data_IF_500033398696
#
_entry.id   IF_500033398696
#
_cell.length_a   1.000
_cell.length_b   1.000
_cell.length_c   1.000
_cell.angle_alpha   90.00
_cell.angle_beta   90.00
_cell.angle_gamma   90.00
#
_symmetry.space_group_name_H-M   'P 1'
#
loop_
_entity.id
_entity.type
_entity.pdbx_description
1 polymer ?
#
# COMPACT_ATOMS: atom_id res chain seq x y z
N UNK A 1 23.06 -2.38 -9.01
CA UNK A 1 22.42 -3.81 -9.04
C UNK A 1 20.63 -4.08 -8.81
N UNK A 2 20.55 -3.10 -8.66
CA UNK A 2 18.74 -2.43 -8.48
C UNK A 2 18.49 -1.27 -9.50
N UNK A 3 18.85 0.02 -8.53
CA UNK A 3 18.73 0.98 -9.64
C UNK A 3 19.07 0.92 -10.76
N UNK A 4 20.17 0.19 -11.62
CA UNK A 4 20.32 0.19 -12.60
C UNK A 4 19.40 -0.70 -13.36
N UNK A 5 18.45 -1.89 -13.18
CA UNK A 5 17.55 -2.52 -13.64
C UNK A 5 16.22 -1.90 -13.69
N UNK A 6 15.96 -0.80 -12.33
CA UNK A 6 14.79 0.81 -13.10
C UNK A 6 15.37 1.08 -13.85
N UNK A 7 16.48 1.62 -14.39
CA UNK A 7 17.06 2.48 -15.68
C UNK A 7 16.94 1.52 -16.59
N UNK A 8 17.22 0.03 -16.71
CA UNK A 8 17.05 -0.48 -18.45
C UNK A 8 15.32 -0.60 -18.64
N UNK A 9 14.40 -0.59 -17.34
CA UNK A 9 13.06 -0.16 -17.79
C UNK A 9 12.91 0.93 -18.65
N UNK A 10 12.32 0.46 -20.20
CA UNK A 10 12.19 2.02 -21.45
C UNK A 10 11.37 3.11 -20.63
N UNK A 11 11.50 3.88 -20.58
CA UNK A 11 10.98 5.37 -19.89
C UNK A 11 9.38 5.48 -20.03
N UNK A 12 8.86 4.77 -21.45
CA UNK A 12 7.69 4.40 -21.40
C UNK A 12 6.83 3.54 -20.34
N UNK A 13 7.30 2.40 -20.46
CA UNK A 13 6.85 1.77 -19.52
C UNK A 13 6.68 1.58 -18.28
N UNK A 14 7.86 2.25 -17.47
CA UNK A 14 8.36 2.72 -16.24
C UNK A 14 7.18 3.82 -15.94
N UNK A 15 7.09 4.57 -16.59
CA UNK A 15 5.67 5.48 -16.33
C UNK A 15 4.75 5.41 -16.63
N UNK A 16 4.49 3.81 -17.57
CA UNK A 16 2.96 3.40 -17.58
C UNK A 16 2.68 2.48 -16.22
N UNK A 17 3.74 1.86 -15.84
CA UNK A 17 3.24 0.87 -14.34
C UNK A 17 3.43 1.54 -13.69
N UNK A 18 4.11 2.53 -13.38
CA UNK A 18 4.29 3.67 -12.36
C UNK A 18 2.68 4.22 -12.14
N UNK A 19 2.22 4.49 -13.18
CA UNK A 19 0.94 5.63 -13.04
C UNK A 19 -0.25 4.28 -12.80
N UNK A 20 -0.11 3.47 -13.27
CA UNK A 20 -1.29 1.67 -13.21
C UNK A 20 -1.48 1.71 -11.48
N UNK A 21 0.31 1.78 -11.01
CA UNK A 21 0.23 0.84 -9.17
C UNK A 21 -0.29 2.03 -8.80
N UNK A 22 0.43 3.35 -8.70
CA UNK A 22 0.09 4.57 -8.18
C UNK A 22 -1.46 4.62 -8.21
N UNK A 23 -2.38 4.33 -9.21
CA UNK A 23 -3.67 4.93 -9.38
C UNK A 23 -4.55 3.56 -8.66
N UNK A 24 -3.87 2.73 -8.48
CA UNK A 24 -4.64 1.90 -7.96
C UNK A 24 -4.39 1.79 -6.82
N UNK A 25 -3.48 1.80 -5.84
CA UNK A 25 -2.92 1.79 -4.52
C UNK A 25 -4.24 3.06 -3.81
N UNK A 26 -4.03 4.32 -4.93
CA UNK A 26 -5.32 6.12 -4.26
C UNK A 26 -6.49 5.35 -4.16
N UNK A 27 -6.86 4.77 -5.08
CA UNK A 27 -8.61 4.18 -5.50
C UNK A 27 -8.65 3.41 -4.03
N UNK A 28 -7.85 2.15 -4.02
CA UNK A 28 -7.91 1.04 -2.90
C UNK A 28 -8.10 1.83 -1.96
N UNK A 29 -7.28 2.78 -1.19
CA UNK A 29 -6.68 3.61 -0.42
C UNK A 29 -8.11 4.04 0.07
N UNK A 30 -8.84 4.75 -0.75
CA UNK A 30 -10.16 5.59 -1.22
C UNK A 30 -11.26 4.77 -0.86
N UNK A 31 -11.25 3.70 -1.63
CA UNK A 31 -12.32 2.86 -1.88
C UNK A 31 -12.40 2.34 -0.06
N UNK A 32 -11.73 2.26 0.74
CA UNK A 32 -11.62 1.11 2.42
C UNK A 32 -11.90 2.41 2.84
N UNK A 33 -13.25 2.31 3.82
CA UNK A 33 -13.80 3.01 4.94
C UNK A 33 -12.99 2.98 6.03
N UNK A 34 -12.25 2.24 6.22
CA UNK A 34 -11.37 2.02 7.32
C UNK A 34 -10.00 2.75 7.62
N UNK A 35 -9.92 2.74 5.76
CA UNK A 35 -8.79 3.91 5.84
C UNK A 35 -9.13 5.74 5.76
N UNK A 36 -8.09 6.25 6.07
CA UNK A 36 -8.28 7.96 5.94
C UNK A 36 -7.36 8.18 5.38
N UNK A 37 -7.20 8.72 3.98
CA UNK A 37 -5.67 8.93 3.27
C UNK A 37 -5.66 10.32 4.07
N UNK A 38 -4.17 10.68 4.36
CA UNK A 38 -3.27 11.65 4.74
C UNK A 38 -2.73 12.74 3.83
N UNK A 39 -3.27 12.34 2.29
CA UNK A 39 -2.82 13.06 0.90
C UNK A 39 -4.34 13.81 0.74
N UNK A 40 -3.80 15.03 0.39
CA UNK A 40 -5.17 15.71 -0.60
C UNK A 40 -5.35 15.18 -1.47
N UNK A 41 -6.85 16.34 -1.98
CA UNK A 41 -7.28 16.40 -3.58
C UNK A 41 -6.34 17.10 -4.53
N UNK A 42 -4.95 17.05 -4.20
CA UNK A 42 -3.81 17.91 -5.09
C UNK A 42 -4.23 17.06 -6.45
N UNK A 43 -5.01 17.82 -7.12
CA UNK A 43 -5.34 17.52 -8.53
C UNK A 43 -4.52 17.03 -9.35
N UNK A 44 -4.58 16.02 -10.01
CA UNK A 44 -3.41 15.82 -10.93
C UNK A 44 -3.09 17.04 -12.22
N UNK A 45 -2.07 17.69 -11.16
CA UNK A 45 -1.36 19.20 -12.11
C UNK A 45 -0.97 18.40 -13.47
N UNK A 46 -1.42 19.02 -13.99
CA UNK A 46 -1.32 19.26 -15.85
C UNK A 46 -0.45 18.29 -16.02
N UNK A 47 -1.02 16.77 -16.44
CA UNK A 47 -0.55 15.98 -17.47
C UNK A 47 -0.36 16.64 -18.70
N UNK A 48 -1.12 17.95 -19.19
CA UNK A 48 -0.60 18.37 -20.56
C UNK A 48 0.03 20.01 -21.27
N UNK A 49 0.91 20.04 -20.42
CA UNK A 49 2.09 21.23 -20.41
C UNK A 49 3.60 20.98 -20.15
N UNK A 50 4.11 19.45 -19.90
CA UNK A 50 5.99 19.65 -20.00
C UNK A 50 5.98 18.64 -21.28
N UNK A 51 6.67 19.50 -22.45
CA UNK A 51 7.71 18.60 -22.98
C UNK A 51 8.52 17.42 -22.70
N UNK A 52 8.54 17.35 -20.95
CA UNK A 52 9.26 16.28 -20.70
C UNK A 52 9.13 15.33 -19.74
N UNK A 53 8.84 13.78 -20.94
CA UNK A 53 8.48 12.85 -20.09
C UNK A 53 9.28 12.30 -18.75
N UNK A 54 8.80 13.53 -17.66
CA UNK A 54 9.11 13.20 -16.39
C UNK A 54 7.86 13.28 -15.13
N UNK A 55 8.42 12.29 -14.29
CA UNK A 55 7.83 11.62 -13.39
C UNK A 55 6.92 12.88 -12.33
N UNK A 56 7.55 14.07 -12.71
CA UNK A 56 7.75 15.45 -11.26
C UNK A 56 6.51 15.19 -10.47
N UNK A 57 5.64 15.27 -11.06
CA UNK A 57 4.37 15.38 -10.52
C UNK A 57 3.44 14.23 -9.90
N UNK A 58 4.01 12.08 -10.40
CA UNK A 58 3.40 11.34 -9.95
C UNK A 58 3.96 11.14 -7.93
N UNK A 59 2.33 11.25 -7.08
CA UNK A 59 2.52 11.01 -5.82
C UNK A 59 2.87 9.31 -5.59
N UNK A 60 3.69 8.77 -4.70
CA UNK A 60 4.19 7.72 -4.79
C UNK A 60 4.40 7.13 -3.49
N UNK A 61 4.04 7.77 -2.66
CA UNK A 61 4.11 7.54 -1.19
C UNK A 61 2.55 8.13 -0.61
N UNK A 62 1.63 7.20 -0.17
CA UNK A 62 0.19 7.16 0.14
C UNK A 62 0.04 6.94 1.82
N UNK A 63 0.30 7.82 2.62
CA UNK A 63 0.32 7.78 4.07
C UNK A 63 -1.41 7.81 4.26
N UNK A 64 -1.78 6.96 5.27
CA UNK A 64 -3.16 7.01 5.62
C UNK A 64 -3.10 6.42 7.36
N UNK A 65 -4.58 7.13 7.75
CA UNK A 65 -4.66 6.68 9.16
C UNK A 65 -5.74 5.64 9.02
N UNK A 66 -5.78 5.02 9.89
CA UNK A 66 -6.15 3.71 10.47
C UNK A 66 -7.31 4.03 11.34
N UNK A 67 -8.73 3.86 11.22
CA UNK A 67 -9.95 4.10 11.57
C UNK A 67 -10.61 2.62 12.36
N UNK A 68 -11.32 3.07 13.20
CA UNK A 68 -11.97 1.46 14.04
C UNK A 68 -13.38 2.28 14.64
N UNK A 69 -14.46 2.01 14.02
CA UNK A 69 -16.05 2.73 14.01
C UNK A 69 -15.63 4.51 14.33
N UNK A 70 -15.02 5.06 12.83
CA UNK A 70 -15.29 6.36 12.94
C UNK A 70 -13.86 7.47 13.44
N UNK A 71 -13.11 6.06 14.60
CA UNK A 71 -12.38 6.77 15.35
C UNK A 71 -11.06 6.37 14.95
N UNK A 72 -10.15 7.02 14.87
CA UNK A 72 -8.50 7.01 14.58
C UNK A 72 -7.81 5.92 15.27
N UNK A 73 -7.31 5.12 15.00
CA UNK A 73 -6.44 4.26 16.18
C UNK A 73 -5.74 4.66 16.77
N UNK A 74 -5.47 4.70 18.10
CA UNK A 74 -4.14 4.93 19.54
C UNK A 74 -3.01 4.40 18.56
N UNK A 75 -1.65 5.16 18.75
CA UNK A 75 -0.41 5.11 18.42
C UNK A 75 -0.14 3.39 18.55
N UNK A 76 -0.34 2.53 19.95
CA UNK A 76 -0.05 1.36 20.09
C UNK A 76 -0.73 0.73 19.62
N UNK A 77 -2.20 0.76 19.21
CA UNK A 77 -2.47 -0.15 18.51
C UNK A 77 -2.41 -0.19 16.82
N UNK A 78 -2.18 1.01 16.15
CA UNK A 78 -1.32 1.34 14.82
C UNK A 78 0.21 0.07 15.08
N UNK A 79 0.93 0.25 16.12
CA UNK A 79 2.24 0.16 15.83
C UNK A 79 2.13 -1.62 16.37
N UNK A 80 0.58 -1.98 16.99
CA UNK A 80 0.84 -3.41 17.32
C UNK A 80 -0.18 -3.84 16.01
N UNK A 81 -0.76 -3.37 15.09
CA UNK A 81 -1.35 -3.44 13.62
C UNK A 81 0.00 -3.67 12.63
N UNK A 82 0.78 -2.79 12.70
CA UNK A 82 1.73 -3.27 11.95
C UNK A 82 3.11 -4.28 11.85
N UNK A 83 2.88 -5.27 13.26
CA UNK A 83 3.57 -6.12 13.62
C UNK A 83 2.70 -7.11 13.13
N UNK A 84 1.40 -6.87 13.58
CA UNK A 84 0.59 -8.46 12.90
C UNK A 84 0.67 -8.55 11.43
N UNK A 85 0.93 -7.37 10.50
CA UNK A 85 0.74 -7.30 9.17
C UNK A 85 1.85 -7.90 8.67
N UNK A 86 2.86 -8.12 9.15
CA UNK A 86 3.97 -8.37 8.75
C UNK A 86 4.45 -9.78 9.36
N UNK A 87 3.35 -10.87 10.58
CA UNK A 87 3.65 -11.72 11.06
C UNK A 87 2.75 -12.70 10.14
N UNK A 88 2.64 -14.04 10.50
CA UNK A 88 2.32 -15.18 10.11
C UNK A 88 1.15 -15.44 11.05
N UNK A 89 -0.22 -14.47 10.94
CA UNK A 89 -1.35 -14.52 12.24
C UNK A 89 -2.36 -16.20 12.12
N UNK A 90 -2.04 -16.94 10.95
CA UNK A 90 -2.68 -17.79 10.42
C UNK A 90 -3.68 -18.84 11.68
N UNK A 91 -2.66 -19.20 12.79
CA UNK A 91 -2.74 -19.56 14.02
C UNK A 91 -4.12 -19.03 14.86
N UNK A 92 -4.40 -17.86 14.80
CA UNK A 92 -5.39 -17.55 15.36
C UNK A 92 -6.82 -17.65 15.07
N UNK A 93 -6.46 -17.87 13.41
CA UNK A 93 -7.33 -18.38 12.44
C UNK A 93 -7.89 -19.62 12.31
N UNK A 94 -7.19 -20.28 13.09
CA UNK A 94 -7.48 -21.84 12.25
C UNK A 94 -8.56 -22.87 12.43
N UNK A 95 -9.63 -22.24 12.80
CA UNK A 95 -11.42 -22.31 12.57
C UNK A 95 -12.15 -21.70 12.10
N UNK A 96 -11.17 -20.61 10.93
CA UNK A 96 -12.24 -20.08 9.98
C UNK A 96 -12.01 -20.85 8.45
N UNK A 97 -12.47 -20.21 7.66
CA UNK A 97 -12.06 -20.60 6.40
C UNK A 97 -10.83 -20.73 5.89
N UNK A 98 -10.60 -21.49 5.03
CA UNK A 98 -9.02 -21.77 4.35
C UNK A 98 -8.80 -20.26 3.28
N UNK A 99 -10.03 -19.71 3.14
CA UNK A 99 -9.47 -18.32 2.74
C UNK A 99 -8.94 -17.52 3.44
N UNK A 100 -9.91 -17.35 4.68
CA UNK A 100 -9.26 -16.56 6.52
C UNK A 100 -7.69 -16.50 6.53
N UNK A 101 -7.19 -18.54 6.93
CA UNK A 101 -6.42 -18.62 7.21
C UNK A 101 -4.93 -18.51 6.19
N UNK A 102 -5.44 -18.19 4.80
CA UNK A 102 -4.41 -18.32 3.86
C UNK A 102 -3.94 -16.73 3.86
N UNK A 103 -5.21 -15.57 4.31
CA UNK A 103 -4.71 -14.12 4.38
C UNK A 103 -4.43 -13.96 5.57
N UNK A 104 -4.60 -14.26 6.89
CA UNK A 104 -4.08 -14.27 7.81
C UNK A 104 -2.61 -14.81 7.94
N UNK A 105 -1.84 -15.93 6.94
CA UNK A 105 -0.75 -16.11 7.10
C UNK A 105 0.33 -15.41 6.06
N UNK A 106 -0.36 -14.50 5.55
CA UNK A 106 0.37 -13.50 4.41
C UNK A 106 1.10 -12.40 4.87
N UNK A 107 2.51 -12.49 5.07
CA UNK A 107 3.77 -11.21 5.32
C UNK A 107 3.40 -10.20 4.35
N UNK A 108 2.44 -8.88 5.67
CA UNK A 108 2.30 -7.79 5.04
C UNK A 108 3.78 -7.26 4.63
N UNK A 109 4.69 -6.70 4.07
CA UNK A 109 5.36 -5.53 4.18
C UNK A 109 4.87 -4.15 3.79
N UNK A 110 4.41 -3.24 4.71
CA UNK A 110 4.66 -2.15 4.78
C UNK A 110 5.08 -0.98 5.43
N UNK A 111 5.57 0.47 4.94
CA UNK A 111 6.23 1.44 5.98
C UNK A 111 5.81 1.16 7.34
N UNK A 112 6.68 1.51 8.31
CA UNK A 112 6.30 1.37 9.68
C UNK A 112 5.80 2.87 9.92
N UNK A 113 5.00 2.13 11.07
CA UNK A 113 4.32 3.22 11.75
C UNK A 113 4.68 4.64 11.89
N UNK A 114 4.41 5.80 12.09
CA UNK A 114 5.00 6.80 12.17
C UNK A 114 3.98 7.65 13.15
N UNK A 115 4.36 8.28 14.04
CA UNK A 115 3.42 9.23 15.28
C UNK A 115 2.96 10.18 14.43
N UNK A 116 1.83 10.03 14.13
CA UNK A 116 0.93 11.79 13.62
C UNK A 116 0.00 12.19 14.72
N UNK A 117 -0.29 13.23 14.75
CA UNK A 117 -1.60 14.24 15.36
C UNK A 117 -2.86 14.00 14.79
N UNK A 118 -3.41 13.40 14.86
CA UNK A 118 -4.73 13.40 14.03
C UNK A 118 -6.10 14.30 14.88
N UNK A 119 -6.23 15.15 13.89
CA UNK A 119 -6.67 16.39 14.57
C UNK A 119 -6.09 17.30 14.69
N UNK A 120 -6.67 17.80 15.74
CA UNK A 120 -5.98 18.81 16.72
C UNK A 120 -4.89 18.04 17.73
N UNK A 121 -5.55 16.96 18.53
CA UNK A 121 -5.01 16.74 19.90
C UNK A 121 -5.13 15.48 20.07
N UNK A 122 -5.63 14.38 19.42
CA UNK A 122 -5.30 12.98 19.30
C UNK A 122 -3.87 12.40 18.89
N UNK A 123 -2.94 11.68 19.79
CA UNK A 123 -2.07 10.97 19.40
C UNK A 123 -2.38 9.59 18.56
N UNK A 124 -1.99 9.76 17.29
CA UNK A 124 -2.46 8.09 16.41
C UNK A 124 -0.91 8.19 15.92
N UNK A 125 -0.96 6.96 14.74
CA UNK A 125 -0.18 7.30 13.72
C UNK A 125 -0.51 6.33 12.47
N UNK A 126 0.37 6.64 11.48
CA UNK A 126 0.01 6.40 10.23
C UNK A 126 0.74 5.04 9.59
N UNK A 127 0.02 4.22 8.50
CA UNK A 127 1.15 3.63 7.69
C UNK A 127 1.26 4.05 6.37
N UNK A 128 2.34 3.29 5.52
CA UNK A 128 2.27 3.89 4.43
C UNK A 128 2.53 2.88 3.06
N UNK A 129 1.85 2.96 2.66
CA UNK A 129 2.23 2.39 1.14
C UNK A 129 2.32 3.29 0.35
N UNK A 130 4.29 2.21 -0.52
CA UNK A 130 4.93 3.50 -1.28
C UNK A 130 5.21 2.97 -2.21
N UNK A 131 5.48 3.06 -3.22
CA UNK A 131 5.89 2.53 -4.93
C UNK A 131 7.47 2.57 -4.58
N UNK A 132 8.03 1.20 -4.09
CA UNK A 132 9.27 0.68 -4.67
C UNK A 132 9.94 1.02 -5.88
N UNK A 133 11.28 0.90 -5.78
CA UNK A 133 12.06 1.10 -7.44
C UNK A 133 11.84 -0.40 -7.76
N UNK A 134 12.09 -1.20 -6.16
CA UNK A 134 11.64 -2.81 -6.78
C UNK A 134 10.39 -3.00 -8.13
N UNK A 135 9.36 -2.55 -7.41
CA UNK A 135 7.90 -2.82 -8.48
C UNK A 135 8.27 -2.53 -10.10
N UNK A 136 9.19 -1.37 -10.12
CA UNK A 136 9.19 -1.70 -11.48
C UNK A 136 10.24 -2.36 -12.26
N UNK A 137 11.15 -2.59 -11.41
CA UNK A 137 12.53 -3.23 -11.97
C UNK A 137 12.44 -4.42 -11.70
N UNK A 138 11.74 -5.66 -11.15
CA UNK A 138 11.68 -6.79 -11.04
C UNK A 138 10.54 -7.17 -12.09
N UNK A 139 9.50 -6.63 -12.13
CA UNK A 139 8.67 -6.55 -13.60
C UNK A 139 9.15 -6.56 -14.84
N UNK A 140 10.32 -6.05 -15.18
CA UNK A 140 11.08 -5.81 -16.51
C UNK A 140 11.72 -6.68 -16.77
N UNK A 141 12.21 -7.81 -15.81
CA UNK A 141 12.82 -8.62 -15.72
C UNK A 141 13.21 -9.79 -17.50
N UNK A 142 12.14 -9.71 -17.69
CA UNK A 142 11.90 -10.27 -18.87
C UNK A 142 11.97 -9.64 -20.45
N UNK A 143 11.96 -8.61 -19.93
CA UNK A 143 12.29 -7.26 -21.24
C UNK A 143 10.85 -7.92 -22.03
N UNK A 144 9.58 -8.34 -21.44
CA UNK A 144 8.72 -8.60 -22.48
C UNK A 144 7.63 -7.75 -21.73
N UNK A 145 6.43 -7.12 -22.41
CA UNK A 145 5.72 -5.73 -22.57
C UNK A 145 4.50 -6.98 -21.45
N UNK A 146 4.00 -7.81 -21.86
CA UNK A 146 2.56 -7.98 -21.35
C UNK A 146 3.38 -9.12 -19.92
N UNK A 147 4.38 -9.52 -19.89
CA UNK A 147 4.84 -10.10 -18.56
C UNK A 147 4.97 -8.63 -17.54
N UNK A 148 5.54 -7.61 -18.15
CA UNK A 148 6.17 -6.81 -17.53
C UNK A 148 4.57 -6.13 -16.39
N UNK A 149 3.15 -5.80 -17.65
CA UNK A 149 2.01 -5.59 -16.96
C UNK A 149 1.31 -6.89 -15.73
N UNK A 150 1.60 -7.79 -16.07
CA UNK A 150 1.24 -8.85 -15.50
C UNK A 150 2.07 -9.10 -14.00
N UNK A 151 3.28 -8.85 -14.11
CA UNK A 151 3.80 -8.57 -12.98
C UNK A 151 3.75 -7.15 -11.98
N UNK A 152 3.06 -6.47 -13.22
CA UNK A 152 2.82 -5.09 -11.82
C UNK A 152 1.36 -5.36 -11.45
N UNK A 153 0.49 -5.95 -12.16
CA UNK A 153 -0.93 -6.54 -11.49
C UNK A 153 -0.56 -7.56 -10.33
N UNK A 154 0.35 -8.22 -9.88
CA UNK A 154 0.05 -9.39 -9.02
C UNK A 154 1.25 -8.09 -7.94
N UNK A 155 2.25 -7.15 -8.29
CA UNK A 155 2.38 -6.43 -6.91
C UNK A 155 0.92 -5.60 -6.38
N UNK A 156 -0.05 -5.09 -7.32
CA UNK A 156 -1.20 -5.21 -6.94
C UNK A 156 -2.05 -5.69 -6.16
N UNK A 157 -1.78 -7.00 -6.20
CA UNK A 157 -2.75 -8.08 -5.80
C UNK A 157 -2.38 -7.67 -3.95
N UNK A 158 -0.87 -7.56 -3.95
CA UNK A 158 -0.44 -7.80 -2.75
C UNK A 158 -1.10 -6.08 -2.08
N UNK A 159 -0.98 -5.09 -2.47
CA UNK A 159 -1.62 -4.10 -1.84
C UNK A 159 -3.10 -4.63 -1.66
N UNK A 160 -4.01 -5.16 -2.31
CA UNK A 160 -5.22 -5.86 -2.22
C UNK A 160 -5.18 -6.31 -0.51
N UNK A 161 -3.93 -7.45 -0.82
CA UNK A 161 -4.24 -8.36 0.35
C UNK A 161 -3.89 -7.62 1.67
N UNK A 162 -2.81 -6.58 1.76
CA UNK A 162 -2.64 -5.78 2.75
C UNK A 162 -4.10 -5.11 3.09
N UNK A 163 -4.88 -4.65 2.76
CA UNK A 163 -5.66 -3.53 2.79
C UNK A 163 -6.62 -4.35 3.39
N UNK A 164 -7.25 -5.88 2.59
CA UNK A 164 -7.58 -7.46 3.73
C UNK A 164 -7.38 -7.18 4.58
N UNK A 165 -6.29 -7.68 4.73
CA UNK A 165 -5.55 -8.27 6.40
C UNK A 165 -5.71 -7.17 7.44
N UNK A 166 -5.83 -5.72 6.93
CA UNK A 166 -5.96 -4.59 8.01
C UNK A 166 -7.80 -4.88 8.47
N UNK A 167 -8.32 -4.94 7.59
CA UNK A 167 -9.79 -5.34 7.43
C UNK A 167 -9.70 -6.22 8.77
N UNK A 168 -9.20 -7.56 8.23
CA UNK A 168 -9.40 -8.66 8.88
C UNK A 168 -8.65 -8.87 10.89
N UNK A 169 -7.73 -7.94 10.63
CA UNK A 169 -7.19 -7.67 11.91
C UNK A 169 -8.12 -6.45 12.83
N UNK A 170 -8.68 -5.40 12.25
CA UNK A 170 -9.70 -4.58 12.75
C UNK A 170 -10.98 -5.33 13.48
N UNK A 171 -11.63 -6.18 12.68
CA UNK A 171 -12.84 -6.94 12.72
C UNK A 171 -12.59 -8.02 13.75
N UNK A 172 -11.53 -8.41 14.31
CA UNK A 172 -11.23 -9.57 15.47
C UNK A 172 -10.31 -8.36 17.18
N UNK A 173 -11.01 -7.50 17.47
CA UNK A 173 -10.49 -6.78 18.58
C UNK A 173 -9.48 -7.16 19.36
N UNK A 174 -9.79 -8.62 19.68
CA UNK A 174 -8.99 -9.51 20.98
C UNK A 174 -7.29 -9.05 20.27
N UNK A 175 -7.20 -9.04 18.99
CA UNK A 175 -5.81 -8.82 17.81
C UNK A 175 -5.01 -7.24 18.94
N UNK A 176 -5.93 -6.58 18.93
CA UNK A 176 -4.73 -5.64 19.60
C UNK A 176 -5.40 -4.86 20.85
N UNK A 177 -5.89 -5.39 21.65
CA UNK A 177 -5.92 -5.66 23.02
C UNK A 177 -4.72 -5.77 23.73
#
# INVERSE_FOLDING_TARGET
VEMERYFKTPILYRNLGIEMFCNFVEDSINDATFLEPLFGDETKINTHNSEEFGLRNIRTIFPFFILKNNKALTNDNVKKLYVLLNSDISDQFAESSIEIIRLAAQKCHIGQAVDVKYGNDFQSAVLRISLGARVISESWVNRDISIYFRNIEVQMDQITVIIKKIELILSNPELLD
#
